data_IF_856664417645
#
_entry.id   IF_856664417645
#
_cell.length_a   1.000
_cell.length_b   1.000
_cell.length_c   1.000
_cell.angle_alpha   90.00
_cell.angle_beta   90.00
_cell.angle_gamma   90.00
#
_symmetry.space_group_name_H-M   'P 1'
#
loop_
_entity.id
_entity.type
_entity.pdbx_description
1 polymer ?
#
# COMPACT_ATOMS: atom_id res chain seq x y z
N UNK A 1 3.48 -3.41 14.78
CA UNK A 1 4.64 -2.59 15.80
C UNK A 1 5.23 -1.55 15.36
N UNK A 2 5.51 -0.53 16.18
CA UNK A 2 5.70 0.58 15.47
C UNK A 2 7.33 0.68 15.82
N UNK A 3 8.84 0.94 15.21
CA UNK A 3 9.89 1.11 15.47
C UNK A 3 10.07 2.58 15.02
N UNK A 4 11.18 3.31 15.81
CA UNK A 4 12.05 4.62 15.46
C UNK A 4 13.14 4.09 15.59
N UNK A 5 13.71 5.29 14.20
CA UNK A 5 15.01 5.47 14.13
C UNK A 5 15.19 6.59 14.49
N UNK A 6 16.47 7.34 15.03
CA UNK A 6 16.43 8.24 16.17
C UNK A 6 18.02 8.60 15.69
N UNK A 7 18.26 10.01 14.88
CA UNK A 7 19.44 10.56 14.31
C UNK A 7 19.23 11.63 15.34
N UNK A 8 20.06 12.13 16.65
CA UNK A 8 19.90 13.35 16.79
C UNK A 8 20.46 14.12 16.37
N UNK A 9 21.81 13.59 15.93
CA UNK A 9 22.81 14.82 15.32
C UNK A 9 22.36 15.87 14.04
N UNK A 10 21.16 14.69 13.37
CA UNK A 10 20.84 15.20 11.99
C UNK A 10 19.35 15.83 12.60
N UNK A 11 18.73 15.86 14.06
CA UNK A 11 17.16 16.24 14.47
C UNK A 11 16.16 15.39 13.84
N UNK A 12 16.83 14.15 13.40
CA UNK A 12 15.09 13.49 12.09
C UNK A 12 15.02 12.02 13.25
N UNK A 13 13.53 11.94 13.33
CA UNK A 13 12.99 10.66 13.82
C UNK A 13 12.23 9.97 12.93
N UNK A 14 12.48 8.91 12.13
CA UNK A 14 12.32 8.14 11.21
C UNK A 14 11.03 7.11 12.19
N UNK A 15 9.56 6.84 12.09
CA UNK A 15 8.86 5.78 12.58
C UNK A 15 8.89 4.97 11.41
N UNK A 16 8.49 3.76 11.30
CA UNK A 16 8.33 2.13 10.94
C UNK A 16 7.84 1.03 11.28
N UNK A 17 6.90 0.44 10.68
CA UNK A 17 6.34 -0.39 10.86
C UNK A 17 7.08 -1.70 10.48
N UNK A 18 7.38 -2.99 11.73
CA UNK A 18 7.81 -3.87 11.54
C UNK A 18 7.25 -5.06 12.51
N UNK A 19 7.20 -6.33 11.84
CA UNK A 19 6.74 -7.21 12.43
C UNK A 19 7.63 -8.18 13.06
N UNK A 20 7.88 -8.57 14.40
CA UNK A 20 9.29 -9.07 14.60
C UNK A 20 8.89 -10.84 14.90
N UNK A 21 7.64 -11.56 14.72
CA UNK A 21 7.64 -13.03 13.65
C UNK A 21 8.11 -13.33 12.67
N UNK A 22 8.41 -12.54 11.47
CA UNK A 22 7.98 -11.95 9.95
C UNK A 22 9.94 -11.52 9.74
N UNK A 23 10.12 -11.15 10.97
CA UNK A 23 11.47 -9.71 11.00
C UNK A 23 11.58 -9.17 9.43
N UNK A 24 10.20 -8.57 9.26
CA UNK A 24 9.89 -7.39 8.17
C UNK A 24 9.40 -6.69 8.60
N UNK A 25 10.37 -5.83 7.68
CA UNK A 25 9.46 -3.93 7.68
C UNK A 25 9.19 -3.15 6.60
N UNK A 26 8.23 -2.08 7.05
CA UNK A 26 8.23 -0.96 5.75
C UNK A 26 7.89 -1.72 4.30
N UNK A 27 8.23 -2.22 3.21
CA UNK A 27 7.48 -1.99 2.28
C UNK A 27 7.18 -3.87 1.85
N UNK A 28 8.48 -4.41 2.33
CA UNK A 28 8.20 -5.60 2.68
C UNK A 28 7.16 -6.27 3.41
N UNK A 29 6.68 -5.66 4.35
CA UNK A 29 5.73 -5.74 5.66
C UNK A 29 4.26 -5.07 4.63
N UNK A 30 4.48 -4.27 4.05
CA UNK A 30 3.12 -4.14 3.53
C UNK A 30 2.73 -4.49 2.48
N UNK A 31 3.29 -5.38 1.78
CA UNK A 31 3.68 -5.92 0.56
C UNK A 31 2.68 -7.37 0.95
N UNK A 32 2.88 -8.08 2.27
CA UNK A 32 1.67 -8.54 2.95
C UNK A 32 0.79 -8.40 3.73
N UNK A 33 0.93 -7.26 4.15
CA UNK A 33 -0.34 -6.61 4.17
C UNK A 33 -1.08 -6.71 3.28
N UNK A 34 -0.74 -6.03 2.06
CA UNK A 34 -1.79 -5.78 1.06
C UNK A 34 -2.51 -7.23 0.35
N UNK A 35 -1.61 -7.91 -0.06
CA UNK A 35 -1.92 -9.32 -0.25
C UNK A 35 -2.78 -10.30 0.55
N UNK A 36 -2.63 -10.01 1.71
CA UNK A 36 -3.72 -10.43 2.96
C UNK A 36 -4.91 -9.74 2.84
N UNK A 37 -5.36 -8.21 2.75
CA UNK A 37 -6.70 -7.90 2.84
C UNK A 37 -6.84 -8.14 1.49
N UNK A 38 -6.36 -7.76 0.09
CA UNK A 38 -6.89 -8.32 -1.33
C UNK A 38 -7.09 -9.62 -0.92
N UNK A 39 -6.90 -10.49 -0.80
CA UNK A 39 -7.13 -11.99 -0.99
C UNK A 39 -8.39 -12.11 0.19
N UNK A 40 -8.66 -11.87 1.49
CA UNK A 40 -9.99 -11.73 2.20
C UNK A 40 -11.33 -11.52 1.43
N UNK A 41 -10.59 -10.61 0.46
CA UNK A 41 -12.00 -9.62 -0.33
C UNK A 41 -11.93 -10.58 -1.90
N UNK A 42 -11.46 -11.76 -2.14
CA UNK A 42 -11.36 -11.51 -3.23
C UNK A 42 -12.36 -12.46 -4.25
N UNK A 43 -13.07 -12.87 -3.62
CA UNK A 43 -14.38 -13.57 -3.85
C UNK A 43 -14.63 -12.28 -5.19
N UNK A 44 -14.67 -10.77 -4.42
CA UNK A 44 -15.25 -10.02 -5.30
C UNK A 44 -14.67 -9.74 -6.22
N UNK A 45 -13.33 -9.89 -6.63
CA UNK A 45 -12.08 -9.18 -7.22
C UNK A 45 -12.34 -10.21 -8.69
N UNK A 46 -12.58 -9.29 -9.70
CA UNK A 46 -12.89 -8.89 -11.21
C UNK A 46 -11.38 -9.57 -11.44
N UNK A 47 -10.95 -10.68 -12.29
CA UNK A 47 -9.55 -11.45 -12.63
C UNK A 47 -9.24 -10.79 -13.90
N UNK A 48 -9.63 -9.55 -14.74
CA UNK A 48 -9.52 -9.76 -15.64
C UNK A 48 -8.77 -9.25 -16.68
N UNK A 49 -7.70 -8.89 -15.45
CA UNK A 49 -6.12 -8.66 -16.25
C UNK A 49 -5.00 -9.91 -15.60
N UNK A 50 -5.77 -10.48 -15.13
CA UNK A 50 -5.08 -11.52 -14.48
C UNK A 50 -5.38 -12.88 -14.32
N UNK A 51 -6.52 -13.25 -15.69
CA UNK A 51 -7.67 -13.71 -15.51
C UNK A 51 -6.76 -15.69 -15.48
N UNK A 52 -6.03 -15.50 -16.34
CA UNK A 52 -5.15 -17.29 -16.18
C UNK A 52 -4.47 -17.92 -15.20
N UNK A 53 -4.68 -16.83 -14.15
CA UNK A 53 -3.78 -17.38 -13.03
C UNK A 53 -4.33 -17.42 -11.94
N UNK A 54 -3.53 -18.20 -10.84
CA UNK A 54 -4.94 -18.55 -9.45
C UNK A 54 -4.87 -17.34 -9.05
N UNK A 55 -5.23 -17.41 -7.80
CA UNK A 55 -5.88 -16.83 -6.99
C UNK A 55 -4.90 -15.66 -6.23
N UNK A 56 -3.93 -16.82 -5.60
CA UNK A 56 -2.66 -16.56 -4.90
C UNK A 56 -1.93 -15.59 -6.03
N UNK A 57 -1.68 -16.15 -6.85
CA UNK A 57 -0.76 -15.53 -8.12
C UNK A 57 -1.30 -13.90 -8.88
N UNK A 58 -2.52 -14.25 -8.65
CA UNK A 58 -3.50 -13.11 -9.65
C UNK A 58 -2.86 -11.76 -8.29
N UNK A 59 -3.12 -11.89 -7.33
CA UNK A 59 -2.93 -11.61 -5.60
C UNK A 59 -1.68 -10.81 -5.73
N UNK A 60 -0.52 -11.53 -6.06
CA UNK A 60 0.82 -11.20 -5.64
C UNK A 60 0.95 -10.03 -6.82
N UNK A 61 1.09 -10.38 -8.03
CA UNK A 61 1.14 -9.77 -9.39
C UNK A 61 0.21 -8.42 -8.96
N UNK A 62 -0.84 -8.21 -8.59
CA UNK A 62 -1.53 -7.11 -8.78
C UNK A 62 -1.13 -6.13 -7.83
N UNK A 63 -0.65 -7.01 -6.55
CA UNK A 63 -0.20 -5.91 -5.39
C UNK A 63 1.69 -5.58 -5.93
N UNK A 64 2.14 -6.20 -6.82
CA UNK A 64 3.89 -5.85 -7.28
C UNK A 64 3.29 -4.85 -8.22
N UNK A 65 2.27 -5.01 -9.01
CA UNK A 65 2.25 -3.90 -9.76
C UNK A 65 1.53 -2.37 -9.32
N UNK A 66 1.02 -2.86 -8.18
CA UNK A 66 0.53 -1.47 -7.66
C UNK A 66 2.08 -0.46 -7.31
N UNK A 67 2.09 -1.80 -6.16
CA UNK A 67 3.63 -0.64 -5.39
C UNK A 67 5.04 -1.00 -6.97
N UNK A 68 4.56 -0.53 -7.76
CA UNK A 68 6.14 -0.38 -8.67
C UNK A 68 6.05 1.25 -8.71
N UNK A 69 7.13 1.26 -8.39
CA UNK A 69 7.65 2.54 -8.24
C UNK A 69 7.54 3.75 -7.19
N UNK A 70 7.12 2.74 -5.51
CA UNK A 70 7.11 2.69 -4.07
C UNK A 70 8.25 2.54 -3.93
N UNK A 71 9.33 3.71 -2.66
CA UNK A 71 10.34 3.49 -2.18
C UNK A 71 10.13 3.37 -0.72
N UNK A 72 10.62 2.62 0.20
CA UNK A 72 11.03 2.48 1.42
C UNK A 72 10.09 3.60 2.08
N UNK A 73 10.97 4.98 1.42
CA UNK A 73 10.43 6.23 1.87
C UNK A 73 8.96 6.43 2.15
N UNK A 74 8.44 6.12 1.23
CA UNK A 74 7.08 6.33 0.90
C UNK A 74 5.44 5.68 2.16
N UNK A 75 6.61 4.86 3.04
CA UNK A 75 6.12 3.88 4.33
C UNK A 75 6.44 4.25 5.16
N UNK A 76 7.42 5.43 5.29
CA UNK A 76 8.01 5.65 6.42
C UNK A 76 7.55 7.35 6.79
N UNK A 77 7.07 7.50 8.40
CA UNK A 77 6.68 8.75 9.07
C UNK A 77 8.01 9.44 9.64
N UNK A 78 8.56 10.63 9.10
CA UNK A 78 9.70 11.13 9.37
C UNK A 78 9.51 12.68 10.15
N UNK A 79 9.94 12.79 11.11
CA UNK A 79 9.65 13.97 12.00
C UNK A 79 11.06 14.79 11.90
N UNK A 80 11.59 15.84 11.40
CA UNK A 80 12.58 16.92 11.35
C UNK A 80 12.58 17.89 12.47
N UNK A 81 13.35 18.24 12.85
CA UNK A 81 13.85 19.42 14.13
C UNK A 81 14.09 20.39 12.96
N UNK A 82 13.17 21.38 13.48
CA UNK A 82 13.45 22.72 12.64
C UNK A 82 14.57 23.40 13.31
N UNK A 83 15.27 24.10 12.53
CA UNK A 83 16.63 25.30 12.82
C UNK A 83 16.05 26.03 14.29
N UNK A 84 16.63 25.94 15.47
CA UNK A 84 16.48 26.61 16.23
C UNK A 84 15.35 26.01 17.74
N UNK A 85 14.35 24.83 17.43
CA UNK A 85 14.33 24.24 17.79
C UNK A 85 14.89 23.67 18.96
N UNK A 86 14.62 23.02 20.36
CA UNK A 86 14.97 22.44 21.28
C UNK A 86 14.28 20.48 20.91
N UNK A 87 15.34 19.93 21.08
CA UNK A 87 15.23 18.71 21.00
C UNK A 87 13.93 18.45 21.84
N UNK A 88 12.90 17.18 21.20
CA UNK A 88 12.24 16.78 22.38
C UNK A 88 12.02 15.34 21.44
N UNK A 89 12.53 14.50 22.12
CA UNK A 89 12.64 12.89 21.27
C UNK A 89 10.85 12.46 21.66
N UNK A 90 10.30 12.34 22.49
CA UNK A 90 8.73 11.91 22.39
C UNK A 90 7.98 12.53 21.98
N UNK A 91 7.62 14.34 21.58
CA UNK A 91 7.19 14.81 21.12
C UNK A 91 7.58 14.21 19.17
N UNK A 92 8.79 14.23 18.88
CA UNK A 92 9.07 13.89 17.66
C UNK A 92 8.58 12.48 17.20
N UNK A 93 8.75 11.58 18.04
CA UNK A 93 8.11 10.61 18.00
C UNK A 93 7.06 9.92 17.87
N UNK A 94 5.88 10.80 19.02
CA UNK A 94 4.02 11.10 18.05
C UNK A 94 4.23 11.65 16.65
N UNK A 95 4.94 12.68 16.60
CA UNK A 95 4.65 13.41 15.79
C UNK A 95 5.07 12.63 13.92
N UNK A 96 6.26 11.67 14.21
CA UNK A 96 6.29 10.74 13.41
C UNK A 96 5.32 9.42 13.20
N UNK A 97 4.94 9.14 14.09
CA UNK A 97 4.33 7.93 14.34
C UNK A 97 3.26 8.53 13.63
N UNK A 98 2.36 9.39 13.83
CA UNK A 98 1.25 10.31 13.16
C UNK A 98 1.27 10.13 11.59
N UNK A 99 2.24 10.91 11.35
CA UNK A 99 2.79 10.99 9.67
C UNK A 99 3.09 9.48 9.36
N UNK A 100 3.16 8.44 10.21
CA UNK A 100 3.58 7.09 9.06
C UNK A 100 2.06 6.68 8.89
N UNK A 101 1.02 6.88 10.40
CA UNK A 101 -0.32 6.39 9.91
C UNK A 101 -1.31 6.64 9.09
N UNK A 102 -0.80 8.21 8.68
CA UNK A 102 -1.49 8.87 7.29
C UNK A 102 -0.90 8.58 6.20
N UNK A 103 0.38 7.62 5.72
CA UNK A 103 0.77 7.28 4.76
C UNK A 103 0.21 5.97 4.88
N UNK A 104 0.44 5.19 5.62
CA UNK A 104 -0.15 4.04 5.55
C UNK A 104 -2.09 3.86 4.97
N UNK A 105 -2.55 4.80 5.94
CA UNK A 105 -4.08 5.29 5.36
C UNK A 105 -4.15 5.62 3.69
N UNK A 106 -3.14 6.36 3.43
CA UNK A 106 -3.40 7.26 1.72
C UNK A 106 -2.95 6.22 0.78
N UNK A 107 -2.38 5.10 1.30
CA UNK A 107 -1.69 4.15 0.35
C UNK A 107 -2.50 2.66 0.27
N UNK A 108 -3.40 2.73 1.35
CA UNK A 108 -4.42 1.54 1.14
C UNK A 108 -5.77 2.11 0.72
N UNK A 109 -5.76 3.36 0.86
CA UNK A 109 -6.84 3.74 -0.05
C UNK A 109 -6.33 4.12 -1.48
N UNK A 110 -5.17 4.59 -1.76
CA UNK A 110 -5.18 4.00 -3.37
C UNK A 110 -4.80 2.59 -3.99
N UNK A 111 -4.43 1.71 -3.21
CA UNK A 111 -4.59 0.33 -3.31
C UNK A 111 -5.94 -0.17 -3.79
N UNK A 112 -7.03 0.36 -3.03
CA UNK A 112 -8.59 0.04 -3.13
C UNK A 112 -8.94 0.67 -4.25
N UNK A 113 -8.25 2.24 -4.46
CA UNK A 113 -8.77 2.80 -6.21
C UNK A 113 -8.52 2.25 -7.19
N UNK A 114 -7.02 1.38 -7.24
CA UNK A 114 -6.22 0.71 -7.91
C UNK A 114 -7.77 -1.01 -8.62
N UNK A 115 -7.88 -1.65 -7.61
CA UNK A 115 -8.68 -2.14 -7.65
C UNK A 115 -9.52 -1.97 -8.34
N UNK A 116 -10.86 -1.01 -7.85
CA UNK A 116 -11.76 -0.04 -8.78
C UNK A 116 -11.43 0.07 -9.92
N UNK A 117 -10.67 0.68 -10.27
CA UNK A 117 -9.87 0.63 -12.41
C UNK A 117 -10.09 -0.80 -12.57
N UNK A 118 -9.40 -1.61 -11.93
CA UNK A 118 -9.38 -3.34 -12.99
C UNK A 118 -10.83 -3.92 -13.16
N UNK A 119 -11.76 -3.58 -12.11
CA UNK A 119 -13.35 -3.59 -11.89
C UNK A 119 -13.97 -3.49 -12.85
N UNK A 120 -14.11 -2.00 -12.86
CA UNK A 120 -14.16 -0.70 -14.22
C UNK A 120 -14.08 -1.95 -15.48
N UNK A 121 -12.44 -1.31 -15.78
CA UNK A 121 -12.29 -2.21 -16.89
C UNK A 121 -12.66 -3.71 -17.56
N UNK A 122 -13.06 -4.37 -16.48
CA UNK A 122 -13.34 -6.09 -16.72
C UNK A 122 -14.82 -5.95 -17.00
N UNK A 123 -15.87 -4.78 -16.43
CA UNK A 123 -16.96 -4.82 -16.87
C UNK A 123 -17.48 -3.84 -17.85
N UNK A 124 -16.70 -2.96 -18.47
CA UNK A 124 -16.51 -2.29 -19.66
C UNK A 124 -15.94 -3.21 -21.18
N UNK A 125 -15.15 -4.28 -20.70
CA UNK A 125 -14.13 -5.51 -21.60
C UNK A 125 -15.87 -6.07 -21.93
N UNK A 126 -17.11 -6.68 -20.48
CA UNK A 126 -17.81 -7.59 -20.98
C UNK A 126 -18.80 -6.88 -21.68
N UNK A 127 -19.18 -5.54 -21.62
CA UNK A 127 -20.50 -4.90 -21.89
C UNK A 127 -19.81 -4.43 -23.90
N UNK A 128 -18.55 -4.46 -24.10
CA UNK A 128 -17.89 -4.70 -25.38
C UNK A 128 -18.15 -6.37 -25.79
N UNK A 129 -18.00 -6.87 -25.35
CA UNK A 129 -18.08 -8.24 -25.71
C UNK A 129 -19.59 -9.11 -26.21
N UNK A 130 -20.66 -8.33 -25.33
CA UNK A 130 -21.88 -8.83 -24.98
C UNK A 130 -22.79 -8.05 -25.48
N UNK A 131 -22.24 -6.91 -25.92
CA UNK A 131 -23.44 -5.61 -26.34
C UNK A 131 -24.51 -6.36 -27.56
N UNK A 132 -25.72 -6.80 -27.72
CA UNK A 132 -26.58 -6.72 -28.51
C UNK A 132 -26.34 -6.10 -30.00
N UNK A 133 -26.02 -4.99 -29.96
CA UNK A 133 -25.88 -4.53 -31.03
C UNK A 133 -24.39 -4.83 -31.64
N UNK A 134 -23.59 -5.33 -31.19
CA UNK A 134 -22.94 -6.36 -32.08
C UNK A 134 -22.57 -7.31 -31.99
N UNK A 135 -23.69 -8.26 -31.30
CA UNK A 135 -23.56 -9.43 -31.59
C UNK A 135 -24.43 -9.55 -32.41
N UNK A 136 -25.67 -8.85 -32.47
CA UNK A 136 -26.86 -9.08 -34.02
C UNK A 136 -26.53 -8.80 -34.98
N UNK A 137 -25.07 -8.35 -35.76
CA UNK A 137 -24.65 -7.89 -36.89
C UNK A 137 -24.44 -8.79 -37.65
#
# INVERSE_FOLDING_TARGET
MIRYKIDKEKGIITAYFYNPESNKSGLSLLKDDLRKYGFNRAVYWPRSKYFELDLIDSMRIAVNDFLQGYTEDAIRGIAKLSPGDTWDEEFGKDLAKKKLIKRERYIFRKFGQFIIKDINRLYDDINKRFDPRIINK
#
